data_IF_682115889372
#
_entry.id   IF_682115889372
#
_cell.length_a   1.000
_cell.length_b   1.000
_cell.length_c   1.000
_cell.angle_alpha   90.00
_cell.angle_beta   90.00
_cell.angle_gamma   90.00
#
_symmetry.space_group_name_H-M   'P 1'
#
loop_
_entity.id
_entity.type
_entity.pdbx_description
1 polymer ?
#
# COMPACT_ATOMS: atom_id res chain seq x y z
N UNK A 1 9.03 1.77 14.90
CA UNK A 1 9.81 2.25 14.56
C UNK A 1 10.92 0.56 14.69
N UNK A 2 11.06 -0.44 14.66
CA UNK A 2 11.83 -1.49 14.38
C UNK A 2 12.72 -1.37 13.31
N UNK A 3 13.29 -1.13 12.27
CA UNK A 3 13.58 -1.48 11.14
C UNK A 3 15.33 -0.65 10.87
N UNK A 4 15.48 0.10 11.80
CA UNK A 4 16.45 0.83 11.93
C UNK A 4 17.70 0.12 12.78
N UNK A 5 17.29 -0.96 13.52
CA UNK A 5 17.99 -2.18 14.54
C UNK A 5 18.89 -2.56 13.80
N UNK A 6 19.14 -3.05 12.78
CA UNK A 6 20.13 -3.86 11.76
C UNK A 6 20.26 -3.66 10.49
N UNK A 7 21.28 -3.61 10.14
CA UNK A 7 22.08 -3.52 8.45
C UNK A 7 21.75 -4.78 8.17
N UNK A 8 20.30 -4.38 7.70
CA UNK A 8 20.24 -5.46 6.50
C UNK A 8 20.77 -5.31 5.29
N UNK A 9 21.45 -6.14 4.33
CA UNK A 9 22.35 -6.05 3.41
C UNK A 9 21.39 -5.21 2.16
N UNK A 10 22.24 -4.43 1.77
CA UNK A 10 21.15 -3.88 0.11
C UNK A 10 20.08 -4.34 -0.44
N UNK A 11 19.97 -5.68 -0.88
CA UNK A 11 19.53 -6.53 -1.38
C UNK A 11 18.37 -7.26 -0.82
N UNK A 12 18.20 -7.13 0.62
CA UNK A 12 17.20 -7.84 1.47
C UNK A 12 15.86 -7.68 1.00
N UNK A 13 14.89 -8.59 0.65
CA UNK A 13 13.61 -8.59 0.74
C UNK A 13 12.87 -7.50 1.73
N UNK A 14 13.96 -7.59 2.70
CA UNK A 14 13.34 -7.35 4.41
C UNK A 14 12.97 -6.40 4.19
N UNK A 15 13.86 -5.32 3.65
CA UNK A 15 14.49 -4.37 3.29
C UNK A 15 13.14 -3.27 2.70
N UNK A 16 12.64 -3.78 1.57
CA UNK A 16 11.59 -3.61 0.88
C UNK A 16 10.32 -3.38 1.18
N UNK A 17 9.77 -4.08 2.39
CA UNK A 17 9.32 -4.59 3.61
C UNK A 17 9.01 -3.33 4.49
N UNK A 18 10.13 -3.02 4.80
CA UNK A 18 10.20 -1.74 5.74
C UNK A 18 9.73 -0.04 4.82
N UNK A 19 10.40 0.01 3.61
CA UNK A 19 9.43 0.82 3.01
C UNK A 19 8.31 1.06 2.26
N UNK A 20 7.51 -0.30 2.40
CA UNK A 20 6.14 -0.52 2.28
C UNK A 20 5.61 -0.14 3.26
N UNK A 21 5.80 -0.48 4.85
CA UNK A 21 5.85 0.21 6.03
C UNK A 21 5.39 1.79 6.14
N UNK A 22 6.19 2.12 5.89
CA UNK A 22 6.88 3.56 5.79
C UNK A 22 5.57 4.37 4.72
N UNK A 23 5.33 3.95 3.79
CA UNK A 23 4.40 3.87 2.15
C UNK A 23 3.06 4.19 3.07
N UNK A 24 2.38 2.71 3.56
CA UNK A 24 1.16 2.81 4.13
C UNK A 24 1.16 3.62 5.60
N UNK A 25 2.02 4.24 6.13
CA UNK A 25 1.94 4.90 7.28
C UNK A 25 1.75 6.87 6.47
N UNK A 26 2.20 6.61 5.23
CA UNK A 26 1.93 7.92 4.76
C UNK A 26 1.05 8.40 3.98
N UNK A 27 0.30 6.99 3.88
CA UNK A 27 -1.06 6.81 3.09
C UNK A 27 -1.89 7.09 3.69
N UNK A 28 -2.26 6.97 5.63
CA UNK A 28 -2.96 7.18 6.25
C UNK A 28 -3.00 8.56 6.87
N UNK A 29 -1.87 9.36 6.79
CA UNK A 29 -2.30 10.57 7.00
C UNK A 29 -2.60 11.15 5.79
N UNK A 30 -2.26 11.41 4.30
CA UNK A 30 -2.83 11.53 3.51
C UNK A 30 -4.52 11.36 3.29
N UNK A 31 -4.92 10.49 3.22
CA UNK A 31 -6.13 10.12 3.69
C UNK A 31 -7.01 11.12 4.67
N UNK A 32 -6.21 11.30 6.46
CA UNK A 32 -7.00 11.78 6.96
C UNK A 32 -6.65 14.05 6.25
N UNK A 33 -5.76 13.87 5.56
CA UNK A 33 -5.49 15.49 5.43
C UNK A 33 -6.40 15.92 3.86
N UNK A 34 -6.72 14.34 3.11
CA UNK A 34 -8.26 14.67 1.73
C UNK A 34 -8.94 14.82 2.48
N UNK A 35 -9.22 14.12 3.55
CA UNK A 35 -10.81 14.35 4.55
C UNK A 35 -11.08 15.72 5.23
N UNK A 36 -9.52 15.89 5.89
CA UNK A 36 -10.16 17.45 6.66
C UNK A 36 -10.36 18.54 5.39
N UNK A 37 -9.40 18.31 4.12
CA UNK A 37 -9.54 19.20 2.74
C UNK A 37 -11.23 19.31 2.60
N UNK A 38 -11.25 17.82 2.80
CA UNK A 38 -13.16 18.08 2.14
C UNK A 38 -13.96 18.76 3.06
N UNK A 39 -13.76 18.27 4.44
CA UNK A 39 -14.58 18.85 5.33
C UNK A 39 -14.81 20.50 5.75
N UNK A 40 -13.35 20.97 5.13
CA UNK A 40 -13.05 22.60 5.52
C UNK A 40 -13.91 22.89 4.50
N UNK A 41 -14.09 22.45 3.16
CA UNK A 41 -14.85 22.61 1.62
C UNK A 41 -13.87 23.33 0.96
N UNK A 42 -12.66 23.12 0.81
CA UNK A 42 -11.53 23.64 -0.12
C UNK A 42 -11.74 22.42 -0.86
N UNK A 43 -12.30 21.07 -0.90
CA UNK A 43 -12.02 20.03 -2.01
C UNK A 43 -13.49 20.19 -2.48
N UNK A 44 -13.92 20.09 -3.75
CA UNK A 44 -15.53 20.13 -4.31
C UNK A 44 -15.63 18.50 -4.74
N UNK A 45 -16.51 18.04 -4.10
CA UNK A 45 -16.54 16.62 -4.41
C UNK A 45 -16.25 15.80 -5.32
N UNK A 46 -16.05 16.14 -6.95
CA UNK A 46 -15.43 15.40 -7.84
C UNK A 46 -13.81 15.81 -7.36
N UNK A 47 -13.41 16.42 -6.98
CA UNK A 47 -11.76 16.96 -6.27
C UNK A 47 -11.31 16.04 -5.20
N UNK A 48 -12.27 15.50 -4.79
CA UNK A 48 -12.23 14.14 -2.82
C UNK A 48 -12.09 13.03 -4.02
N UNK A 49 -13.01 12.60 -5.16
CA UNK A 49 -13.09 11.71 -5.49
C UNK A 49 -11.61 11.25 -6.66
N UNK A 50 -11.12 12.73 -6.99
CA UNK A 50 -9.97 12.36 -8.21
C UNK A 50 -8.79 12.24 -6.89
N UNK A 51 -8.67 13.14 -5.69
CA UNK A 51 -7.62 12.57 -4.53
C UNK A 51 -7.71 11.35 -3.81
N UNK A 52 -9.01 10.30 -3.75
CA UNK A 52 -8.86 9.15 -3.60
C UNK A 52 -8.41 8.38 -4.69
N UNK A 53 -8.70 8.60 -5.75
CA UNK A 53 -8.33 7.61 -6.76
C UNK A 53 -6.87 7.83 -7.01
N UNK A 54 -6.59 8.98 -6.93
CA UNK A 54 -4.66 9.04 -6.56
C UNK A 54 -4.20 8.34 -5.92
N UNK A 55 -4.61 7.99 -4.37
CA UNK A 55 -4.24 7.43 -3.11
C UNK A 55 -4.99 5.90 -3.60
N UNK A 56 -5.39 5.84 -4.24
CA UNK A 56 -5.92 4.13 -4.53
C UNK A 56 -5.08 4.02 -5.41
N UNK A 57 -4.44 4.55 -6.32
CA UNK A 57 -2.93 4.39 -7.36
C UNK A 57 -2.14 3.95 -6.57
N UNK A 58 -1.85 4.72 -5.65
CA UNK A 58 -0.11 4.42 -4.99
C UNK A 58 -0.24 3.47 -3.95
N UNK A 59 -1.65 3.17 -3.38
CA UNK A 59 -1.78 2.01 -2.22
C UNK A 59 -1.71 0.78 -3.25
N UNK A 60 -2.44 0.60 -4.67
CA UNK A 60 -2.50 -0.46 -5.40
C UNK A 60 -1.19 -0.87 -5.78
N UNK A 61 -0.35 0.41 -6.08
CA UNK A 61 0.95 0.12 -6.60
C UNK A 61 1.74 -0.63 -5.71
N UNK A 62 1.65 0.07 -4.78
CA UNK A 62 2.37 -0.82 -3.27
C UNK A 62 1.82 -2.15 -3.21
N UNK A 63 0.74 -2.66 -3.07
CA UNK A 63 0.14 -4.21 -2.87
C UNK A 63 0.55 -4.93 -4.06
N UNK A 64 0.36 -4.50 -5.31
CA UNK A 64 1.10 -4.73 -6.22
C UNK A 64 2.33 -5.03 -6.38
N UNK A 65 3.61 -4.33 -5.57
CA UNK A 65 4.90 -4.52 -5.86
C UNK A 65 5.42 -5.69 -4.26
N UNK A 66 4.54 -5.42 -3.84
CA UNK A 66 4.54 -5.93 -1.89
C UNK A 66 4.46 -7.36 -2.25
N UNK A 67 2.96 -7.56 -3.18
CA UNK A 67 2.46 -8.91 -3.01
C UNK A 67 3.50 -9.82 -4.26
N UNK A 68 3.68 -9.10 -5.24
CA UNK A 68 5.03 -10.06 -6.13
C UNK A 68 6.37 -10.36 -5.20
N UNK A 69 6.69 -9.60 -4.60
CA UNK A 69 7.71 -9.83 -3.18
C UNK A 69 7.60 -10.92 -3.19
N UNK A 70 6.01 -11.02 -1.84
CA UNK A 70 5.75 -11.99 -1.14
C UNK A 70 5.95 -13.22 -1.79
N UNK A 71 5.26 -13.43 -3.30
CA UNK A 71 5.25 -14.61 -3.89
C UNK A 71 6.61 -15.13 -4.14
N UNK A 72 7.12 -14.43 -4.47
CA UNK A 72 8.84 -14.84 -5.10
C UNK A 72 9.35 -14.95 -4.10
N UNK A 73 9.53 -14.44 -3.18
CA UNK A 73 10.41 -14.91 -1.72
C UNK A 73 9.69 -15.51 -0.93
N UNK A 74 8.73 -16.09 -0.75
CA UNK A 74 7.87 -16.77 0.12
C UNK A 74 7.84 -16.52 1.30
N UNK A 75 7.88 -15.32 1.68
CA UNK A 75 7.86 -14.03 3.13
C UNK A 75 7.37 -13.13 3.12
N UNK A 76 6.35 -12.97 3.79
CA UNK A 76 5.25 -11.85 3.46
C UNK A 76 4.60 -11.20 5.06
N UNK A 77 5.17 -9.81 5.19
CA UNK A 77 5.15 -9.24 6.17
C UNK A 77 3.87 -8.30 6.32
N UNK A 78 2.55 -9.08 7.51
CA UNK A 78 1.43 -8.31 7.71
C UNK A 78 1.18 -8.41 8.58
N UNK A 79 0.64 -7.01 9.20
CA UNK A 79 0.34 -6.22 10.36
C UNK A 79 1.55 -6.84 11.77
N UNK A 80 2.78 -6.33 11.37
CA UNK A 80 3.90 -6.84 11.75
C UNK A 80 4.69 -7.81 12.23
N UNK A 81 3.75 -9.27 11.52
CA UNK A 81 4.47 -10.43 11.77
C UNK A 81 4.41 -10.78 10.15
N UNK A 82 5.66 -11.69 11.06
CA UNK A 82 6.19 -12.49 9.19
C UNK A 82 5.82 -13.76 9.37
N UNK A 83 5.11 -14.02 8.35
CA UNK A 83 4.97 -15.12 7.47
C UNK A 83 5.83 -15.84 6.66
N UNK A 84 6.01 -17.11 6.56
CA UNK A 84 6.40 -18.09 5.47
C UNK A 84 5.65 -18.86 4.96
N UNK A 85 6.29 -19.66 3.95
CA UNK A 85 6.12 -20.58 2.87
C UNK A 85 4.49 -20.36 2.40
N UNK A 86 3.43 -21.28 2.60
CA UNK A 86 2.26 -21.35 1.79
C UNK A 86 1.27 -20.22 2.51
N UNK A 87 1.34 -19.95 3.51
CA UNK A 87 0.83 -18.61 4.64
C UNK A 87 1.29 -17.21 4.17
N UNK A 88 2.83 -17.19 3.84
CA UNK A 88 3.47 -16.35 2.86
C UNK A 88 2.59 -15.85 1.51
N UNK A 89 2.31 -17.10 0.99
CA UNK A 89 2.06 -17.04 -0.66
C UNK A 89 0.27 -16.54 -0.36
N UNK A 90 -0.66 -17.25 0.06
CA UNK A 90 -1.94 -16.94 0.72
C UNK A 90 -2.24 -15.20 0.56
N UNK A 91 -1.18 -14.80 1.75
CA UNK A 91 -1.35 -13.12 1.91
C UNK A 91 -0.86 -12.18 0.56
N UNK A 92 0.18 -12.42 0.07
CA UNK A 92 0.42 -12.11 -0.99
C UNK A 92 -0.32 -12.25 -2.38
N UNK A 93 -0.80 -13.50 -2.55
CA UNK A 93 -1.93 -13.29 -3.31
C UNK A 93 -3.12 -12.54 -3.17
N UNK A 94 -3.46 -12.27 -2.07
CA UNK A 94 -4.59 -11.29 -1.58
C UNK A 94 -4.45 -9.92 -1.50
N UNK A 95 -2.67 -9.94 -1.22
CA UNK A 95 -2.37 -8.09 -1.61
C UNK A 95 -2.35 -7.82 -3.37
N UNK A 96 -1.69 -9.22 -4.00
CA UNK A 96 -2.00 -9.21 -5.70
C UNK A 96 -3.68 -8.45 -6.09
N UNK A 97 -4.86 -9.21 -5.27
CA UNK A 97 -5.89 -8.66 -5.66
C UNK A 97 -6.80 -7.86 -5.65
N UNK A 98 -6.33 -7.49 -4.09
CA UNK A 98 -6.57 -6.12 -3.69
C UNK A 98 -6.16 -4.61 -4.27
N UNK A 99 -4.54 -5.20 -4.73
CA UNK A 99 -4.39 -4.25 -5.73
C UNK A 99 -4.71 -3.97 -7.35
N UNK A 100 -5.14 -4.79 -7.41
CA UNK A 100 -5.95 -4.81 -9.01
C UNK A 100 -7.33 -4.26 -8.94
N UNK A 101 -7.76 -4.43 -7.66
CA UNK A 101 -9.13 -3.95 -7.57
C UNK A 101 -8.72 -2.43 -7.23
N UNK A 102 -7.96 -2.07 -6.38
CA UNK A 102 -7.38 -0.51 -6.34
C UNK A 102 -7.11 0.05 -7.37
N UNK A 103 -6.21 -0.56 -8.15
CA UNK A 103 -6.28 0.32 -9.82
C UNK A 103 -7.74 0.40 -10.71
N UNK A 104 -8.35 -0.84 -10.49
CA UNK A 104 -9.61 -0.33 -11.18
C UNK A 104 -10.45 0.84 -10.75
N UNK A 105 -10.42 1.10 -9.86
CA UNK A 105 -11.04 1.88 -8.01
C UNK A 105 -10.71 3.02 -9.00
N UNK A 106 -9.17 3.15 -9.42
CA UNK A 106 -8.56 4.39 -9.11
C UNK A 106 -8.89 4.86 -11.33
N UNK A 107 -8.87 3.73 -12.15
CA UNK A 107 -9.36 4.82 -13.39
C UNK A 107 -10.76 5.11 -13.09
N UNK A 108 -11.90 3.96 -12.59
CA UNK A 108 -13.08 4.84 -12.81
C UNK A 108 -13.36 6.09 -12.05
N UNK A 109 -12.41 6.27 -11.15
CA UNK A 109 -12.32 7.85 -10.32
C UNK A 109 -11.72 8.42 -10.50
N UNK A 110 -10.69 8.40 -11.99
CA UNK A 110 -10.13 9.77 -12.76
C UNK A 110 -11.28 10.03 -13.96
N UNK A 111 -12.02 9.08 -14.47
CA UNK A 111 -12.78 8.95 -15.29
C UNK A 111 -14.43 9.95 -14.63
N UNK A 112 -14.69 10.24 -13.78
CA UNK A 112 -15.49 10.85 -12.76
C UNK A 112 -14.62 12.60 -13.10
#
# INVERSE_FOLDING_TARGET
MALMRYPLPWKSPLRLLGLFDMASSLQAYATIAIGALFALGTLSLPGLVKAIAILLYVMGSILLADGVLGLVSGIDRTWGRIHYGGRAMAFASGKLVLGSLALMLTIIGLLI
#
